data_IF_493261563605
#
_entry.id   IF_493261563605
#
_cell.length_a   1.000
_cell.length_b   1.000
_cell.length_c   1.000
_cell.angle_alpha   90.00
_cell.angle_beta   90.00
_cell.angle_gamma   90.00
#
_symmetry.space_group_name_H-M   'P 1'
#
loop_
_entity.id
_entity.type
_entity.pdbx_description
1 polymer ?
#
# COMPACT_ATOMS: atom_id res chain seq x y z
N UNK A 1 -36.55 25.20 49.71
CA UNK A 1 -37.32 23.68 49.15
C UNK A 1 -37.49 23.62 48.25
N UNK A 2 -36.84 22.84 47.66
CA UNK A 2 -37.32 21.30 46.70
C UNK A 2 -38.25 21.92 45.58
N UNK A 3 -38.34 21.49 44.35
CA UNK A 3 -39.40 20.88 43.57
C UNK A 3 -38.33 20.30 42.13
N UNK A 4 -37.80 19.42 41.92
CA UNK A 4 -38.32 18.08 41.31
C UNK A 4 -38.79 18.29 40.33
N UNK A 5 -38.31 17.62 38.77
CA UNK A 5 -38.57 16.60 37.64
C UNK A 5 -39.54 17.23 37.02
N UNK A 6 -39.80 17.79 35.82
CA UNK A 6 -40.33 17.19 34.82
C UNK A 6 -39.13 16.85 33.02
N UNK A 7 -38.75 15.80 33.42
CA UNK A 7 -38.91 15.48 31.52
C UNK A 7 -39.56 15.11 31.07
N UNK A 8 -39.40 15.86 29.91
CA UNK A 8 -40.06 15.83 28.43
C UNK A 8 -39.52 15.84 27.63
N UNK A 9 -39.24 14.86 27.06
CA UNK A 9 -38.84 14.08 26.02
C UNK A 9 -39.54 13.99 24.53
N UNK A 10 -38.94 14.38 23.49
CA UNK A 10 -39.10 13.86 21.92
C UNK A 10 -39.74 15.27 21.09
N UNK A 11 -39.15 15.44 19.87
CA UNK A 11 -38.33 14.26 19.37
C UNK A 11 -37.77 14.48 18.04
N UNK A 12 -36.76 14.10 18.06
CA UNK A 12 -36.58 13.84 16.36
C UNK A 12 -36.29 14.47 14.75
N UNK A 13 -35.53 15.11 14.86
CA UNK A 13 -35.42 15.08 13.00
C UNK A 13 -34.23 16.13 12.06
N UNK A 14 -33.05 15.71 11.70
CA UNK A 14 -32.74 16.11 10.55
C UNK A 14 -31.11 17.45 10.78
N UNK A 15 -30.03 16.83 10.52
CA UNK A 15 -29.42 17.48 9.67
C UNK A 15 -28.08 17.93 9.63
N UNK A 16 -26.97 18.16 9.93
CA UNK A 16 -26.02 18.14 9.09
C UNK A 16 -24.57 17.24 9.58
N UNK A 17 -24.88 16.11 8.65
CA UNK A 17 -23.55 15.27 8.15
C UNK A 17 -22.44 15.86 8.51
N UNK A 18 -21.68 15.66 9.89
CA UNK A 18 -20.73 15.43 9.80
C UNK A 18 -19.85 14.46 10.79
N UNK A 19 -19.82 13.10 10.43
CA UNK A 19 -19.79 11.96 11.00
C UNK A 19 -19.75 11.04 9.89
N UNK A 20 -19.18 11.27 9.21
CA UNK A 20 -19.39 9.66 7.63
C UNK A 20 -17.89 9.97 7.31
N UNK A 21 -17.05 10.42 8.08
CA UNK A 21 -15.42 10.23 6.78
C UNK A 21 -14.74 8.56 7.41
N UNK A 22 -15.14 8.19 8.48
CA UNK A 22 -14.33 7.27 9.29
C UNK A 22 -15.21 5.76 9.38
N UNK A 23 -15.85 5.36 7.99
CA UNK A 23 -16.73 4.52 7.57
C UNK A 23 -15.52 3.50 6.74
N UNK A 24 -14.09 3.82 6.73
CA UNK A 24 -13.33 3.61 5.77
C UNK A 24 -12.26 2.40 6.47
N UNK A 25 -12.62 1.94 7.67
CA UNK A 25 -11.86 0.79 8.28
C UNK A 25 -12.71 -0.29 7.64
N UNK A 26 -13.53 -0.62 7.13
CA UNK A 26 -13.83 -2.38 7.10
C UNK A 26 -13.45 -2.66 5.49
N UNK A 27 -13.13 -1.13 4.78
CA UNK A 27 -12.44 -1.46 3.25
C UNK A 27 -11.20 -1.09 3.66
N UNK A 28 -10.03 -1.00 3.99
CA UNK A 28 -8.78 -0.82 4.14
C UNK A 28 -8.24 -1.87 3.72
N UNK A 29 -8.27 -2.91 4.41
CA UNK A 29 -7.67 -4.30 4.36
C UNK A 29 -8.15 -4.78 2.97
N UNK A 30 -9.45 -4.49 1.87
CA UNK A 30 -9.28 -4.69 0.64
C UNK A 30 -8.93 -3.58 -0.63
N UNK A 31 -8.71 -2.33 0.07
CA UNK A 31 -8.06 -1.43 -0.45
C UNK A 31 -6.63 -2.06 -0.58
N UNK A 32 -5.80 -2.22 0.68
CA UNK A 32 -4.72 -1.78 0.72
C UNK A 32 -3.97 -3.24 0.00
N UNK A 33 -4.84 -4.26 0.09
CA UNK A 33 -4.76 -5.92 -0.86
C UNK A 33 -4.68 -5.26 -1.97
N UNK A 34 -5.99 -5.04 -2.73
CA UNK A 34 -5.60 -4.49 -4.27
C UNK A 34 -4.48 -3.47 -4.82
N UNK A 35 -3.95 -2.82 -4.03
CA UNK A 35 -3.01 -1.78 -4.75
C UNK A 35 -1.61 -2.84 -4.08
N UNK A 36 -1.31 -3.52 -3.40
CA UNK A 36 -0.32 -4.26 -3.61
C UNK A 36 -0.29 -5.90 -4.54
N UNK A 37 -1.92 -6.11 -4.79
CA UNK A 37 -1.67 -6.91 -5.98
C UNK A 37 -1.71 -6.27 -7.41
N UNK A 38 -2.60 -4.94 -7.49
CA UNK A 38 -1.90 -4.53 -8.38
C UNK A 38 -0.85 -4.46 -9.08
N UNK A 39 0.14 -3.71 -8.03
CA UNK A 39 1.80 -2.94 -8.39
C UNK A 39 2.66 -3.96 -8.48
N UNK A 40 1.98 -5.49 -7.91
CA UNK A 40 2.64 -6.87 -7.94
C UNK A 40 2.42 -7.54 -8.94
N UNK A 41 1.45 -7.49 -10.00
CA UNK A 41 1.31 -7.98 -11.58
C UNK A 41 1.95 -6.99 -12.18
N UNK A 42 1.34 -5.98 -12.47
CA UNK A 42 2.20 -4.80 -13.08
C UNK A 42 3.61 -5.12 -13.35
N UNK A 43 4.58 -5.47 -12.20
CA UNK A 43 6.03 -5.77 -11.86
C UNK A 43 6.16 -6.64 -12.72
N UNK A 44 5.57 -7.93 -12.39
CA UNK A 44 5.49 -9.34 -13.15
C UNK A 44 5.68 -9.35 -14.13
N UNK A 45 4.67 -8.82 -14.67
CA UNK A 45 4.43 -8.11 -16.34
C UNK A 45 5.54 -7.93 -16.73
N UNK A 46 6.32 -6.83 -16.26
CA UNK A 46 7.18 -5.86 -16.91
C UNK A 46 8.71 -7.45 -16.69
N UNK A 47 8.78 -7.92 -15.49
CA UNK A 47 9.71 -9.05 -15.42
C UNK A 47 9.67 -10.15 -16.46
N UNK A 48 8.47 -10.71 -16.90
CA UNK A 48 8.50 -11.70 -18.06
C UNK A 48 8.47 -10.84 -19.45
N UNK A 49 8.28 -9.60 -19.31
CA UNK A 49 8.53 -9.16 -21.22
C UNK A 49 10.09 -9.09 -20.97
N UNK A 50 10.93 -8.72 -20.03
CA UNK A 50 12.16 -8.68 -20.06
C UNK A 50 13.04 -9.89 -19.66
N UNK A 51 12.20 -10.78 -19.44
CA UNK A 51 13.10 -12.30 -19.40
C UNK A 51 14.19 -11.66 -17.49
N UNK A 52 13.44 -11.30 -16.93
CA UNK A 52 14.55 -10.87 -15.88
C UNK A 52 13.91 -11.44 -14.46
N UNK A 53 14.68 -12.62 -14.14
CA UNK A 53 14.27 -13.56 -12.89
C UNK A 53 15.07 -12.67 -11.50
N UNK A 54 14.14 -12.39 -10.70
CA UNK A 54 14.30 -11.76 -9.48
C UNK A 54 13.55 -12.31 -8.13
N UNK A 55 13.91 -13.05 -7.18
CA UNK A 55 13.66 -13.59 -5.92
C UNK A 55 12.16 -12.76 -5.13
N UNK A 56 11.32 -13.60 -4.90
CA UNK A 56 10.17 -12.73 -4.80
C UNK A 56 10.27 -12.57 -3.40
N UNK A 57 10.51 -13.21 -2.62
CA UNK A 57 10.65 -12.92 -1.37
C UNK A 57 11.88 -12.00 -0.71
N UNK A 58 12.61 -11.61 -1.55
CA UNK A 58 13.63 -10.19 -1.65
C UNK A 58 12.58 -9.08 -2.18
N UNK A 59 11.86 -9.41 -3.23
CA UNK A 59 11.30 -8.11 -3.65
C UNK A 59 10.44 -7.54 -2.52
N UNK A 60 9.75 -8.55 -1.85
CA UNK A 60 8.46 -8.47 -0.66
C UNK A 60 9.00 -7.76 0.51
N UNK A 61 10.13 -8.44 0.45
CA UNK A 61 10.98 -7.52 1.68
C UNK A 61 11.43 -6.11 1.79
N UNK A 62 12.29 -5.87 0.74
CA UNK A 62 12.25 -4.87 0.18
C UNK A 62 11.30 -3.70 0.36
N UNK A 63 10.05 -4.10 -1.02
CA UNK A 63 8.98 -2.88 -0.72
C UNK A 63 8.33 -3.16 0.90
N UNK A 64 8.36 -4.45 1.60
CA UNK A 64 7.85 -3.56 2.89
C UNK A 64 8.69 -2.91 3.65
N UNK A 65 9.99 -2.77 3.35
CA UNK A 65 11.06 -2.22 4.43
C UNK A 65 10.74 -1.03 3.47
N UNK A 66 10.49 -0.14 2.49
CA UNK A 66 10.19 0.57 1.82
C UNK A 66 9.00 1.32 2.47
N UNK A 67 8.08 0.80 2.68
CA UNK A 67 7.01 1.09 3.22
C UNK A 67 6.69 1.51 4.06
N UNK A 68 7.61 0.69 5.32
CA UNK A 68 7.63 1.01 6.52
C UNK A 68 8.81 1.98 7.17
N UNK A 69 9.47 2.61 5.72
CA UNK A 69 10.48 3.43 6.44
C UNK A 69 11.72 2.99 6.77
N UNK A 70 12.04 1.07 6.87
CA UNK A 70 12.65 0.42 7.59
C UNK A 70 14.43 1.09 6.92
N UNK A 71 15.48 0.25 7.60
CA UNK A 71 16.46 1.14 7.50
C UNK A 71 16.75 -0.47 6.13
N UNK A 72 17.16 0.01 5.05
CA UNK A 72 17.38 -0.94 3.90
C UNK A 72 18.87 -1.44 4.19
N UNK A 73 17.93 -3.29 3.94
CA UNK A 73 19.27 -3.94 4.00
C UNK A 73 20.70 -4.04 2.94
N UNK A 74 20.07 -2.99 1.90
CA UNK A 74 21.53 -2.76 1.08
C UNK A 74 21.71 -1.16 1.33
N UNK A 75 22.98 -0.49 1.22
CA UNK A 75 23.50 0.48 0.84
C UNK A 75 22.93 1.06 -0.29
N UNK A 76 23.12 2.71 -0.80
CA UNK A 76 22.78 3.69 -1.37
C UNK A 76 23.49 3.03 -2.54
N UNK A 77 25.07 2.83 -2.68
CA UNK A 77 25.67 2.37 -3.87
C UNK A 77 25.50 0.67 -3.76
N UNK A 78 25.33 -0.35 -3.27
CA UNK A 78 24.43 -1.73 -3.60
C UNK A 78 23.50 -1.42 -4.15
N UNK A 79 22.23 -1.00 -3.94
CA UNK A 79 21.55 -0.41 -4.84
C UNK A 79 21.45 -0.17 -5.98
N UNK A 80 22.25 0.91 -6.55
CA UNK A 80 22.51 1.48 -7.62
C UNK A 80 23.27 0.79 -8.26
N UNK A 81 24.25 0.15 -7.97
CA UNK A 81 25.02 -1.45 -8.83
C UNK A 81 23.92 -1.76 -9.11
N UNK A 82 23.04 -2.82 -7.81
CA UNK A 82 21.99 -3.64 -8.80
C UNK A 82 21.10 -2.95 -9.88
N UNK A 83 20.51 -1.82 -9.62
CA UNK A 83 19.86 -1.35 -10.29
C UNK A 83 20.33 -1.26 -12.13
N UNK A 84 21.79 -0.85 -12.12
CA UNK A 84 22.41 -1.34 -13.43
C UNK A 84 22.61 -2.39 -13.76
N UNK A 85 22.90 -3.36 -12.92
CA UNK A 85 22.58 -4.68 -13.19
C UNK A 85 20.91 -5.02 -13.72
N UNK A 86 20.26 -4.71 -13.40
CA UNK A 86 18.69 -4.81 -13.72
C UNK A 86 18.85 -4.31 -14.76
N UNK A 87 18.91 -2.96 -15.65
CA UNK A 87 19.06 -2.37 -16.18
C UNK A 87 19.74 -3.03 -17.46
N UNK A 88 20.85 -3.62 -17.28
CA UNK A 88 21.78 -4.39 -18.61
C UNK A 88 21.16 -5.47 -19.06
N UNK A 89 20.43 -6.23 -17.94
CA UNK A 89 19.68 -7.35 -18.18
C UNK A 89 18.62 -7.53 -18.88
N UNK A 90 18.02 -6.29 -18.64
CA UNK A 90 16.73 -6.25 -19.58
C UNK A 90 16.98 -5.71 -21.06
N UNK A 91 18.21 -4.99 -21.12
CA UNK A 91 18.70 -4.86 -22.76
C UNK A 91 19.17 -5.89 -23.17
N UNK A 92 19.68 -6.65 -22.26
CA UNK A 92 19.96 -8.27 -22.80
C UNK A 92 19.19 -9.04 -23.35
N UNK A 93 18.41 -8.87 -22.69
CA UNK A 93 16.95 -9.99 -22.96
C UNK A 93 16.12 -9.35 -24.10
N UNK A 94 15.76 -7.99 -24.38
CA UNK A 94 15.69 -7.34 -25.73
C UNK A 94 16.04 -7.90 -26.58
N UNK A 95 17.29 -8.25 -26.44
CA UNK A 95 18.26 -8.32 -28.14
C UNK A 95 18.04 -9.67 -28.37
N UNK A 96 17.84 -10.69 -27.95
CA UNK A 96 17.44 -11.89 -28.23
C UNK A 96 15.95 -12.20 -28.83
#
# INVERSE_FOLDING_TARGET
MKLTKTLFLAPLVAGSLIGGAFAAADNQDDLSYSVGYTMGQALKTQMDQNNITTDNQEVVSGLTDGISGSKSKLTPDQMQNAMLQFQQQAVAAQKK
#
